data_IF_062766282266
#
_entry.id   IF_062766282266
#
_cell.length_a   1.000
_cell.length_b   1.000
_cell.length_c   1.000
_cell.angle_alpha   90.00
_cell.angle_beta   90.00
_cell.angle_gamma   90.00
#
_symmetry.space_group_name_H-M   'P 1'
#
loop_
_entity.id
_entity.type
_entity.pdbx_description
1 polymer ?
#
# COMPACT_ATOMS: atom_id res chain seq x y z
N UNK A 1 11.18 14.92 -3.82
CA UNK A 1 10.26 13.89 -4.17
C UNK A 1 9.40 13.45 -3.35
N UNK A 2 9.35 13.37 -1.87
CA UNK A 2 8.64 13.19 -1.52
C UNK A 2 6.87 13.33 -1.59
N UNK A 3 6.63 14.80 -1.58
CA UNK A 3 5.43 15.36 -2.01
C UNK A 3 4.78 14.68 -3.69
N UNK A 4 6.02 13.15 -4.17
CA UNK A 4 5.36 13.20 -5.58
C UNK A 4 4.98 11.71 -5.28
N UNK A 5 5.37 11.15 -4.38
CA UNK A 5 4.24 10.48 -3.21
C UNK A 5 2.55 9.95 -2.89
N UNK A 6 2.35 10.99 -3.09
CA UNK A 6 0.53 11.14 -2.52
C UNK A 6 0.51 10.70 -4.27
N UNK A 7 0.68 11.46 -5.02
CA UNK A 7 0.20 11.06 -6.57
C UNK A 7 0.62 9.19 -6.49
N UNK A 8 2.04 8.79 -6.93
CA UNK A 8 2.46 7.10 -6.65
C UNK A 8 3.59 7.61 -6.20
N UNK A 9 4.01 6.04 -5.47
CA UNK A 9 5.47 6.27 -4.59
C UNK A 9 6.59 5.30 -5.71
N UNK A 10 5.92 4.92 -6.98
CA UNK A 10 7.08 5.19 -7.88
C UNK A 10 8.29 5.58 -8.39
N UNK A 11 7.29 7.08 -8.89
CA UNK A 11 8.15 8.32 -9.20
C UNK A 11 8.50 9.20 -8.10
N UNK A 12 8.04 8.89 -6.73
CA UNK A 12 8.66 9.35 -5.73
C UNK A 12 10.15 8.43 -5.08
N UNK A 13 9.92 7.69 -5.21
CA UNK A 13 11.61 6.32 -5.65
C UNK A 13 12.29 6.98 -6.27
N UNK A 14 11.92 7.20 -7.75
CA UNK A 14 12.61 7.64 -8.55
C UNK A 14 13.25 8.68 -8.72
N UNK A 15 12.37 9.93 -8.11
CA UNK A 15 13.34 11.18 -7.90
C UNK A 15 13.66 11.50 -6.79
N UNK A 16 14.18 10.32 -5.75
CA UNK A 16 15.37 10.24 -4.53
C UNK A 16 17.00 10.38 -5.79
N UNK A 17 17.09 10.10 -6.88
CA UNK A 17 18.17 10.08 -7.62
C UNK A 17 18.49 11.39 -7.38
N UNK A 18 18.10 12.77 -7.75
CA UNK A 18 18.21 13.99 -7.39
C UNK A 18 19.29 14.58 -6.09
N UNK A 19 19.20 13.56 -4.73
CA UNK A 19 19.98 13.65 -3.81
C UNK A 19 21.22 12.81 -3.87
N UNK A 20 22.07 13.84 -3.83
CA UNK A 20 23.62 13.39 -3.99
C UNK A 20 24.08 12.31 -3.04
N UNK A 21 23.47 12.87 -1.55
CA UNK A 21 24.69 12.02 -0.78
C UNK A 21 23.80 10.91 -0.77
N UNK A 22 24.46 9.70 -0.75
CA UNK A 22 24.19 8.44 -0.80
C UNK A 22 22.80 7.75 0.50
N UNK A 23 23.35 8.02 1.62
CA UNK A 23 23.04 8.39 3.07
C UNK A 23 21.09 8.81 2.82
N UNK A 24 21.50 10.10 2.54
CA UNK A 24 19.85 10.87 2.67
C UNK A 24 18.79 10.42 1.80
N UNK A 25 19.59 9.73 0.41
CA UNK A 25 18.71 8.99 -0.97
C UNK A 25 18.17 7.64 -0.34
N UNK A 26 18.72 6.71 0.53
CA UNK A 26 18.44 5.77 0.90
C UNK A 26 17.22 6.10 1.78
N UNK A 27 17.09 6.86 2.55
CA UNK A 27 16.32 7.06 3.88
C UNK A 27 15.09 7.89 3.12
N UNK A 28 15.74 8.39 2.33
CA UNK A 28 14.03 9.03 0.93
C UNK A 28 13.43 7.30 0.72
N UNK A 29 14.28 6.96 0.17
CA UNK A 29 13.83 5.47 -0.52
C UNK A 29 12.92 4.77 0.27
N UNK A 30 13.52 4.92 1.20
CA UNK A 30 12.90 3.92 2.30
C UNK A 30 11.53 4.54 3.22
N UNK A 31 11.53 5.86 2.92
CA UNK A 31 10.38 6.31 3.50
C UNK A 31 9.41 6.60 2.88
N UNK A 32 9.35 6.87 1.28
CA UNK A 32 8.77 7.16 0.44
C UNK A 32 7.36 6.48 -0.13
N UNK A 33 7.65 5.11 0.64
CA UNK A 33 6.27 3.69 0.57
C UNK A 33 5.36 4.06 1.98
N UNK A 34 5.77 5.29 2.93
CA UNK A 34 5.07 5.02 3.75
C UNK A 34 3.68 6.50 3.63
N UNK A 35 4.62 7.22 2.45
CA UNK A 35 2.99 8.13 2.06
C UNK A 35 2.11 7.57 1.61
N UNK A 36 1.12 8.02 1.75
CA UNK A 36 0.01 7.68 1.54
C UNK A 36 -0.07 7.90 -0.30
N UNK A 37 -0.49 6.95 -1.53
CA UNK A 37 -0.96 7.21 -2.42
C UNK A 37 -2.09 7.51 -2.97
N UNK A 38 -2.30 7.73 -4.18
CA UNK A 38 -3.56 7.84 -4.68
C UNK A 38 -4.57 6.50 -4.31
N UNK A 39 -3.85 4.85 -4.53
CA UNK A 39 -4.31 4.32 -4.43
C UNK A 39 -4.83 3.94 -3.20
N UNK A 40 -4.14 4.17 -2.22
CA UNK A 40 -4.92 3.59 -0.82
C UNK A 40 -5.75 4.75 -0.04
N UNK A 41 -5.47 6.10 -0.78
CA UNK A 41 -6.79 7.14 -0.50
C UNK A 41 -7.95 6.22 -0.86
N UNK A 42 -8.01 5.59 -2.26
CA UNK A 42 -9.39 5.35 -2.82
C UNK A 42 -9.62 4.01 -2.02
N UNK A 43 -9.24 3.23 -1.32
CA UNK A 43 -9.46 2.22 -0.63
C UNK A 43 -10.22 2.13 0.23
N UNK A 44 -9.08 3.73 1.31
CA UNK A 44 -9.89 4.15 1.94
C UNK A 44 -11.21 4.87 2.09
N UNK A 45 -11.20 5.55 0.88
CA UNK A 45 -12.46 6.29 0.24
C UNK A 45 -13.78 5.56 0.83
N UNK A 46 -13.79 4.24 0.05
CA UNK A 46 -14.60 2.96 -0.49
C UNK A 46 -14.91 2.49 1.12
N UNK A 47 -13.75 2.11 1.86
CA UNK A 47 -13.70 1.02 2.70
C UNK A 47 -14.46 1.85 4.27
N UNK A 48 -13.84 2.81 4.70
CA UNK A 48 -14.18 3.52 5.48
C UNK A 48 -15.53 4.03 6.02
N UNK A 49 -16.52 4.57 4.88
CA UNK A 49 -17.88 4.46 5.11
C UNK A 49 -18.27 3.37 5.41
N UNK A 50 -18.11 2.46 4.71
CA UNK A 50 -18.34 0.94 4.81
C UNK A 50 -18.67 0.35 6.82
N UNK A 51 -17.64 0.93 7.73
CA UNK A 51 -17.47 0.71 8.86
C UNK A 51 -17.90 1.54 9.49
N UNK A 52 -17.35 2.76 9.21
CA UNK A 52 -17.87 3.78 10.27
C UNK A 52 -19.21 5.05 9.77
N UNK A 53 -19.76 5.00 8.42
CA UNK A 53 -21.24 5.41 7.98
C UNK A 53 -20.41 7.09 7.83
N UNK A 54 -21.26 8.09 9.00
CA UNK A 54 -20.74 9.70 9.11
C UNK A 54 -19.46 9.92 9.64
N UNK A 55 -19.05 8.85 10.21
CA UNK A 55 -17.72 9.05 11.06
C UNK A 55 -16.51 8.92 10.07
N UNK A 56 -16.52 8.58 8.80
CA UNK A 56 -15.96 8.15 8.14
C UNK A 56 -14.99 9.03 7.68
N UNK A 57 -15.46 10.16 7.30
CA UNK A 57 -14.58 11.98 6.84
C UNK A 57 -13.32 11.71 8.07
N UNK A 58 -13.93 11.12 9.57
CA UNK A 58 -13.17 12.28 10.79
C UNK A 58 -11.73 11.13 10.38
N UNK A 59 -12.22 9.72 10.24
CA UNK A 59 -11.75 8.25 10.75
C UNK A 59 -10.51 8.39 9.31
N UNK A 60 -10.55 8.63 8.18
CA UNK A 60 -10.20 8.91 6.81
C UNK A 60 -9.05 10.18 7.27
N UNK A 61 -9.52 11.36 7.39
CA UNK A 61 -8.19 12.26 8.06
C UNK A 61 -7.54 11.92 9.40
N UNK A 62 -7.93 11.01 10.02
CA UNK A 62 -6.73 10.25 11.35
C UNK A 62 -6.07 9.44 10.70
N UNK A 63 -6.23 8.45 9.81
CA UNK A 63 -5.67 7.71 8.87
C UNK A 63 -4.65 8.63 8.39
N UNK A 64 -4.50 9.56 7.23
CA UNK A 64 -3.54 10.32 6.89
C UNK A 64 -2.16 10.46 7.61
N UNK A 65 -3.15 11.52 8.80
CA UNK A 65 -2.49 12.20 9.72
C UNK A 65 -1.68 11.17 10.28
N UNK A 66 -1.85 9.95 10.88
CA UNK A 66 -1.26 8.97 11.84
C UNK A 66 -0.23 8.24 10.44
N UNK A 67 -0.57 8.06 9.15
CA UNK A 67 0.45 7.74 8.09
C UNK A 67 1.79 8.78 7.95
N UNK A 68 1.29 10.04 8.11
CA UNK A 68 2.32 11.02 8.20
C UNK A 68 3.00 10.91 9.64
N UNK A 69 2.12 10.62 10.80
CA UNK A 69 2.92 10.84 12.07
C UNK A 69 4.49 9.86 12.12
N UNK A 70 4.05 8.56 11.68
CA UNK A 70 4.43 7.33 11.36
C UNK A 70 5.70 7.63 10.29
N UNK A 71 5.37 8.43 9.24
CA UNK A 71 6.57 8.62 8.38
C UNK A 71 7.33 9.50 9.52
N UNK A 72 7.11 10.69 10.08
CA UNK A 72 7.94 11.37 11.01
C UNK A 72 8.38 10.64 11.74
N UNK A 73 8.60 9.61 12.47
CA UNK A 73 8.92 9.24 13.30
C UNK A 73 9.42 7.99 13.11
N UNK A 74 9.38 7.16 12.12
CA UNK A 74 10.19 6.35 10.92
C UNK A 74 11.32 6.94 10.60
N UNK A 75 10.86 8.25 10.27
CA UNK A 75 12.72 9.29 9.82
C UNK A 75 13.24 9.02 10.62
N UNK A 76 12.85 9.79 11.78
CA UNK A 76 13.59 10.44 12.65
C UNK A 76 14.69 8.59 13.62
N UNK A 77 13.84 7.76 13.46
CA UNK A 77 14.61 6.51 13.82
C UNK A 77 15.29 6.32 13.49
N UNK A 78 15.46 5.55 11.83
CA UNK A 78 16.12 5.53 10.96
C UNK A 78 17.33 6.54 10.89
N UNK A 79 16.65 7.84 10.78
CA UNK A 79 17.94 8.46 10.90
C UNK A 79 18.94 8.61 11.89
N UNK A 80 18.90 8.36 13.52
CA UNK A 80 19.16 8.61 14.49
C UNK A 80 20.21 6.95 14.86
N UNK A 81 19.49 6.14 14.64
CA UNK A 81 19.58 4.44 14.37
C UNK A 81 20.77 3.95 13.19
N UNK A 82 19.74 4.52 12.28
CA UNK A 82 20.74 3.81 11.00
C UNK A 82 21.73 4.46 10.15
N UNK A 83 21.19 5.57 9.70
CA UNK A 83 22.43 6.91 9.46
C UNK A 83 22.87 7.99 9.72
N UNK A 84 23.79 8.03 10.84
CA UNK A 84 24.42 8.78 11.68
C UNK A 84 25.76 9.56 11.14
N UNK A 85 25.27 11.02 10.19
CA UNK A 85 26.22 11.47 9.52
C UNK A 85 25.64 13.10 8.87
N UNK A 86 26.62 13.90 8.56
CA UNK A 86 26.71 15.31 8.60
C UNK A 86 25.50 15.67 7.13
N UNK A 87 25.42 16.64 7.53
CA UNK A 87 24.16 17.21 6.89
C UNK A 87 25.19 18.09 5.16
N UNK A 88 24.60 17.39 4.28
CA UNK A 88 25.24 17.72 2.84
C UNK A 88 24.86 18.87 2.48
N UNK A 89 26.10 20.14 2.80
CA UNK A 89 25.87 21.25 2.60
C UNK A 89 24.81 21.66 0.98
N UNK A 90 24.17 22.11 0.93
CA UNK A 90 22.91 22.26 0.27
C UNK A 90 23.93 23.74 -0.59
N UNK A 91 24.40 23.64 -1.22
CA UNK A 91 24.73 24.70 -2.33
C UNK A 91 24.24 24.14 -3.47
N UNK A 92 23.15 25.26 -3.08
CA UNK A 92 21.74 25.29 -4.20
C UNK A 92 22.19 26.46 -5.37
N UNK A 93 23.11 25.94 -5.97
CA UNK A 93 23.68 27.05 -7.35
C UNK A 93 22.39 26.63 -8.43
N UNK A 94 21.42 28.41 -7.74
CA UNK A 94 20.76 28.33 -8.74
C UNK A 94 20.79 28.27 -10.34
N UNK A 95 20.75 27.01 -11.20
CA UNK A 95 21.12 26.67 -12.34
C UNK A 95 19.89 27.61 -13.27
N UNK A 96 21.01 28.45 -14.25
CA UNK A 96 19.82 29.36 -15.17
C UNK A 96 18.99 28.56 -15.79
N UNK A 97 17.90 29.22 -15.70
CA UNK A 97 16.73 28.59 -16.00
C UNK A 97 16.50 29.43 -17.65
N UNK A 98 16.18 27.65 -18.21
CA UNK A 98 16.05 27.54 -19.64
C UNK A 98 14.46 27.51 -19.78
N UNK A 99 13.44 28.32 -20.96
CA UNK A 99 12.62 27.96 -20.94
C UNK A 99 12.01 26.22 -21.96
N UNK A 100 11.20 25.80 -21.07
CA UNK A 100 11.17 24.34 -21.58
C UNK A 100 10.35 24.07 -22.66
N UNK A 101 10.79 23.60 -23.87
CA UNK A 101 10.33 23.53 -25.28
C UNK A 101 9.10 22.15 -24.86
N UNK A 102 7.87 22.71 -25.34
CA UNK A 102 6.97 21.90 -25.02
C UNK A 102 6.99 20.63 -25.59
N UNK A 103 7.24 20.28 -27.17
CA UNK A 103 7.30 19.48 -27.76
C UNK A 103 8.27 18.42 -26.95
N UNK A 104 9.19 18.76 -26.44
CA UNK A 104 10.61 17.96 -26.31
C UNK A 104 9.95 17.19 -24.59
N UNK A 105 8.99 18.29 -23.91
CA UNK A 105 8.61 17.29 -22.65
C UNK A 105 7.48 16.42 -23.27
N UNK A 106 6.13 16.63 -24.33
CA UNK A 106 5.33 15.99 -24.68
C UNK A 106 5.86 14.26 -25.11
N UNK A 107 7.10 14.48 -25.54
CA UNK A 107 8.25 13.12 -26.48
C UNK A 107 8.14 12.69 -25.14
N UNK A 108 8.81 13.16 -24.43
CA UNK A 108 9.66 12.20 -22.85
C UNK A 108 8.63 11.94 -21.94
N UNK A 109 7.11 12.59 -21.82
CA UNK A 109 6.30 11.94 -20.95
C UNK A 109 5.49 11.07 -21.79
N UNK A 110 5.36 11.22 -22.93
CA UNK A 110 4.41 10.02 -24.02
C UNK A 110 5.73 8.85 -23.96
N UNK A 111 6.67 8.86 -24.06
CA UNK A 111 7.57 7.88 -23.69
C UNK A 111 7.88 6.86 -22.88
N UNK A 112 8.01 8.02 -21.69
CA UNK A 112 8.38 7.71 -19.94
C UNK A 112 6.90 6.60 -19.59
N UNK A 113 5.60 7.64 -20.22
CA UNK A 113 4.55 6.54 -19.61
C UNK A 113 4.19 5.55 -20.46
N UNK A 114 4.68 5.59 -22.19
CA UNK A 114 4.77 4.45 -22.67
C UNK A 114 5.57 3.04 -21.94
N UNK A 115 6.31 3.40 -21.45
CA UNK A 115 7.39 2.61 -21.24
C UNK A 115 7.22 1.97 -19.56
N UNK A 116 6.55 2.85 -18.62
CA UNK A 116 5.83 2.65 -17.47
C UNK A 116 4.21 1.43 -17.81
N UNK A 117 3.65 1.81 -18.80
CA UNK A 117 2.50 0.91 -18.94
C UNK A 117 2.97 -0.34 -19.15
N UNK A 118 3.89 -0.08 -20.28
CA UNK A 118 4.26 -1.71 -20.81
C UNK A 118 4.92 -2.67 -20.02
N UNK A 119 5.88 -1.81 -18.31
CA UNK A 119 6.82 -2.45 -17.79
C UNK A 119 5.44 -3.05 -16.68
N UNK A 120 4.89 -2.26 -15.97
CA UNK A 120 3.64 -2.23 -14.96
C UNK A 120 2.46 -3.36 -15.69
N UNK A 121 2.27 -3.03 -16.64
CA UNK A 121 0.96 -3.81 -17.54
C UNK A 121 1.36 -5.72 -17.54
N UNK A 122 2.62 -5.85 -17.82
CA UNK A 122 3.16 -6.79 -18.12
C UNK A 122 3.17 -7.62 -16.64
N UNK A 123 3.57 -6.82 -15.78
CA UNK A 123 4.04 -7.46 -14.39
C UNK A 123 2.54 -7.77 -13.80
N UNK A 124 1.40 -6.78 -14.06
CA UNK A 124 -0.05 -6.85 -13.45
C UNK A 124 -0.70 -7.74 -14.00
N UNK A 125 -0.35 -8.43 -15.01
CA UNK A 125 -1.31 -9.17 -16.51
C UNK A 125 -0.34 -10.74 -15.48
N UNK A 126 0.67 -10.48 -15.40
CA UNK A 126 1.49 -12.27 -14.75
C UNK A 126 0.91 -12.20 -13.50
N UNK A 127 0.89 -11.43 -12.71
CA UNK A 127 0.68 -11.54 -11.21
C UNK A 127 -0.99 -11.82 -10.87
N UNK A 128 -1.96 -10.87 -11.76
CA UNK A 128 -3.30 -11.43 -11.83
C UNK A 128 -3.90 -12.65 -12.66
N UNK A 129 -2.79 -13.25 -13.57
CA UNK A 129 -3.34 -14.79 -14.11
C UNK A 129 -2.87 -15.50 -12.67
N UNK A 130 -1.58 -15.52 -11.91
CA UNK A 130 -1.43 -16.31 -10.88
C UNK A 130 -2.33 -16.24 -10.05
N UNK A 131 -2.62 -15.28 -9.81
CA UNK A 131 -3.64 -15.00 -8.49
C UNK A 131 -5.30 -16.10 -8.86
N UNK A 132 -5.33 -15.44 -10.04
CA UNK A 132 -6.89 -16.52 -10.53
C UNK A 132 -6.64 -17.87 -10.54
N UNK A 133 -5.27 -18.81 -10.76
CA UNK A 133 -4.69 -19.66 -10.81
C UNK A 133 -4.75 -20.36 -9.36
N UNK A 134 -3.95 -19.50 -8.62
CA UNK A 134 -4.24 -19.81 -6.99
C UNK A 134 -5.52 -19.53 -6.44
N UNK A 135 -6.92 -19.05 -6.86
CA UNK A 135 -8.06 -18.65 -6.26
C UNK A 135 -8.54 -20.27 -7.08
N UNK A 136 -8.53 -20.21 -7.93
CA UNK A 136 -9.32 -21.52 -8.54
C UNK A 136 -8.85 -22.59 -8.51
N UNK A 137 -8.12 -22.87 -8.17
CA UNK A 137 -7.09 -24.58 -7.92
C UNK A 137 -7.20 -24.42 -6.82
N UNK A 138 -7.69 -26.24 -5.92
CA UNK A 138 -7.96 -27.45 -7.00
C UNK A 138 -9.73 -27.50 -6.66
N UNK A 139 -10.10 -27.05 -6.40
CA UNK A 139 -11.54 -27.14 -5.74
C UNK A 139 -12.55 -26.55 -7.31
N UNK A 140 -12.05 -25.74 -7.40
CA UNK A 140 -13.10 -24.56 -8.43
C UNK A 140 -13.93 -23.13 -6.82
N UNK A 141 -13.80 -23.74 -5.56
CA UNK A 141 -14.31 -23.13 -4.25
C UNK A 141 -12.94 -21.84 -3.94
N UNK A 142 -14.04 -20.69 -3.79
CA UNK A 142 -12.93 -19.83 -3.08
C UNK A 142 -12.00 -20.41 -1.90
N UNK A 143 -13.10 -20.91 -1.05
CA UNK A 143 -12.85 -21.28 0.32
C UNK A 143 -12.15 -22.39 0.24
N UNK A 144 -11.58 -23.38 -0.38
CA UNK A 144 -10.51 -24.59 -0.73
C UNK A 144 -9.61 -24.21 -1.78
N UNK A 145 -9.64 -23.08 -2.23
CA UNK A 145 -8.42 -22.44 -2.82
C UNK A 145 -7.06 -22.46 -2.07
N UNK A 146 -5.82 -22.55 -2.94
CA UNK A 146 -4.84 -22.36 -2.26
C UNK A 146 -4.63 -21.19 -1.87
N UNK A 147 -5.36 -19.93 -2.45
CA UNK A 147 -5.45 -18.44 -1.61
C UNK A 147 -5.86 -18.17 -0.30
N UNK A 148 -6.80 -19.68 -0.29
CA UNK A 148 -7.77 -19.48 1.51
C UNK A 148 -6.64 -20.54 2.10
N UNK A 149 -5.71 -20.96 1.73
CA UNK A 149 -5.47 -22.02 2.41
C UNK A 149 -4.02 -21.28 3.08
N UNK A 150 -3.34 -20.51 2.08
CA UNK A 150 -2.17 -19.39 2.55
C UNK A 150 -3.19 -18.87 3.13
N UNK A 151 -3.97 -17.77 3.09
CA UNK A 151 -4.75 -17.05 4.21
C UNK A 151 -4.57 -17.51 5.47
N UNK A 152 -5.51 -19.12 5.95
CA UNK A 152 -5.46 -19.83 6.97
C UNK A 152 -4.30 -20.06 7.28
N UNK A 153 -2.98 -20.08 7.13
CA UNK A 153 -1.61 -19.82 7.45
C UNK A 153 -0.71 -18.68 8.00
N UNK A 154 -1.61 -17.12 7.09
CA UNK A 154 -1.53 -16.39 8.06
C UNK A 154 -2.32 -15.71 8.97
N UNK A 155 -3.47 -16.66 9.12
CA UNK A 155 -4.07 -15.94 10.30
C UNK A 155 -3.87 -15.79 11.64
N UNK A 156 -3.20 -16.75 12.03
CA UNK A 156 -1.89 -16.47 13.60
C UNK A 156 -1.82 -15.68 13.57
N UNK A 157 -1.50 -14.59 12.69
CA UNK A 157 -0.57 -13.77 12.90
C UNK A 157 -1.81 -12.23 12.52
N UNK A 158 -2.67 -12.06 11.84
CA UNK A 158 -4.06 -12.01 11.85
C UNK A 158 -5.16 -11.64 12.64
N UNK A 159 -4.98 -12.71 13.23
CA UNK A 159 -5.94 -12.76 14.70
C UNK A 159 -5.79 -11.48 15.96
N UNK A 160 -4.08 -11.47 15.93
CA UNK A 160 -3.93 -10.26 17.23
C UNK A 160 -4.32 -9.10 16.70
N UNK A 161 -4.94 -9.15 15.25
CA UNK A 161 -5.50 -7.74 14.69
C UNK A 161 -7.70 -7.71 14.79
N UNK A 162 -7.88 -9.18 15.31
CA UNK A 162 -9.35 -9.57 14.27
C UNK A 162 -9.20 -9.89 13.33
N UNK A 163 -8.07 -10.06 12.43
CA UNK A 163 -8.45 -10.61 10.69
C UNK A 163 -8.43 -11.65 10.77
N UNK A 164 -10.01 -12.31 10.13
CA UNK A 164 -10.03 -13.42 9.48
C UNK A 164 -9.26 -13.87 8.20
N UNK A 165 -9.26 -15.12 7.48
CA UNK A 165 -8.53 -15.29 6.65
C UNK A 165 -8.86 -14.58 5.31
N UNK A 166 -10.39 -14.49 5.50
CA UNK A 166 -10.73 -13.57 3.94
C UNK A 166 -9.83 -12.18 4.31
N UNK A 167 -9.55 -11.31 5.49
CA UNK A 167 -9.12 -10.06 5.30
C UNK A 167 -7.52 -10.49 5.26
N UNK A 168 -6.86 -11.43 5.52
CA UNK A 168 -5.58 -12.06 5.17
C UNK A 168 -5.33 -11.78 4.11
N UNK A 169 -6.29 -12.81 3.13
CA UNK A 169 -5.93 -12.51 1.59
C UNK A 169 -6.21 -11.50 1.23
N UNK A 170 -7.40 -10.90 1.19
CA UNK A 170 -7.74 -9.46 0.39
C UNK A 170 -6.38 -8.48 1.14
N UNK A 171 -5.57 -8.81 1.93
CA UNK A 171 -4.30 -7.69 2.48
C UNK A 171 -3.28 -8.44 1.53
N UNK A 172 -3.35 -9.36 1.09
CA UNK A 172 -1.85 -9.75 0.85
C UNK A 172 -1.93 -9.75 -0.83
N UNK A 173 -3.61 -9.75 -1.39
CA UNK A 173 -3.70 -9.46 -2.85
C UNK A 173 -3.45 -8.26 -2.98
N UNK A 174 -3.53 -7.00 -1.95
CA UNK A 174 -3.30 -5.74 -2.16
C UNK A 174 -1.56 -5.48 -2.40
N UNK A 175 -0.27 -6.04 -2.43
CA UNK A 175 0.81 -6.21 -2.78
C UNK A 175 0.67 -5.85 -4.11
N UNK A 176 0.08 -6.36 -4.71
CA UNK A 176 0.13 -6.10 -6.33
C UNK A 176 -0.63 -5.05 -7.13
N UNK A 177 -1.72 -4.50 -6.82
CA UNK A 177 -2.08 -3.08 -6.54
C UNK A 177 -3.23 -3.11 -5.73
N UNK A 178 -3.45 -1.94 -4.96
CA UNK A 178 -3.71 -1.50 -3.70
C UNK A 178 -5.08 -1.85 -3.91
N UNK A 179 -5.85 -1.41 -4.47
CA UNK A 179 -7.38 -1.29 -5.35
C UNK A 179 -7.47 -2.93 -5.02
N UNK A 180 -6.81 -3.93 -5.12
CA UNK A 180 -7.18 -5.25 -5.75
C UNK A 180 -7.61 -6.15 -4.51
N UNK A 181 -7.68 -5.37 -3.64
CA UNK A 181 -7.54 -5.11 -1.73
C UNK A 181 -9.49 -5.17 -2.12
N UNK A 182 -10.36 -4.73 -2.26
CA UNK A 182 -11.77 -4.23 -2.97
C UNK A 182 -11.75 -5.02 -3.57
N UNK A 183 -11.81 -5.32 -4.62
CA UNK A 183 -11.77 -6.89 -5.76
C UNK A 183 -12.19 -7.99 -5.06
N UNK A 184 -11.18 -8.23 -4.11
CA UNK A 184 -10.86 -9.66 -3.57
C UNK A 184 -11.84 -9.91 -2.18
N UNK A 185 -12.30 -8.55 -1.91
CA UNK A 185 -13.23 -8.39 -1.04
C UNK A 185 -14.85 -8.75 -1.75
N UNK A 186 -14.51 -8.27 -2.51
CA UNK A 186 -16.14 -8.27 -3.38
C UNK A 186 -16.38 -9.69 -3.98
N UNK A 187 -15.40 -10.53 -4.64
CA UNK A 187 -15.07 -11.49 -4.77
C UNK A 187 -15.95 -12.49 -3.49
N UNK A 188 -15.14 -12.50 -2.30
CA UNK A 188 -15.24 -13.63 -0.89
C UNK A 188 -16.68 -13.04 -0.40
N UNK A 189 -17.28 -11.70 -0.09
CA UNK A 189 -18.50 -11.34 0.17
C UNK A 189 -19.57 -11.51 -0.51
N UNK A 190 -19.13 -11.67 -1.76
CA UNK A 190 -19.77 -11.44 -3.04
C UNK A 190 -20.63 -12.98 -3.42
N UNK A 191 -20.06 -13.60 -2.83
CA UNK A 191 -20.33 -15.23 -3.68
C UNK A 191 -21.18 -15.64 -2.84
N UNK A 192 -22.02 -14.87 -2.23
CA UNK A 192 -23.69 -15.43 -1.78
C UNK A 192 -24.55 -14.71 -3.07
N UNK A 193 -23.55 -14.20 -4.20
CA UNK A 193 -24.66 -13.89 -5.13
C UNK A 193 -23.48 -13.65 -6.31
N UNK A 194 -23.36 -14.89 -6.90
CA UNK A 194 -22.87 -15.03 -8.42
C UNK A 194 -23.60 -13.77 -9.42
N UNK A 195 -22.86 -13.10 -9.89
CA UNK A 195 -22.80 -12.62 -10.97
C UNK A 195 -21.42 -11.70 -11.13
N UNK A 196 -21.01 -12.08 -12.74
CA UNK A 196 -19.73 -11.84 -12.78
C UNK A 196 -19.66 -10.54 -13.67
N UNK A 197 -18.19 -9.16 -13.09
CA UNK A 197 -18.21 -8.27 -14.15
C UNK A 197 -18.67 -6.93 -13.93
N UNK A 198 -17.95 -6.27 -13.00
CA UNK A 198 -18.36 -4.61 -13.47
C UNK A 198 -19.11 -3.70 -12.72
N UNK A 199 -18.77 -2.52 -11.63
CA UNK A 199 -19.64 -1.97 -11.39
C UNK A 199 -20.72 -1.68 -10.84
N UNK A 200 -21.00 -2.11 -9.49
CA UNK A 200 -22.74 -1.78 -9.12
C UNK A 200 -22.00 -2.71 -7.45
N UNK A 201 -21.28 -2.88 -6.86
CA UNK A 201 -20.38 -4.10 -5.56
C UNK A 201 -20.61 -2.98 -4.46
N UNK A 202 -21.10 -1.70 -4.15
CA UNK A 202 -20.69 -0.72 -3.66
C UNK A 202 -21.48 -0.71 -1.79
N UNK A 203 -23.39 -1.04 -2.70
CA UNK A 203 -24.20 -1.41 -1.59
C UNK A 203 -24.17 -2.30 -0.65
N UNK A 204 -24.31 -3.82 -1.50
CA UNK A 204 -24.37 -5.40 -0.67
C UNK A 204 -23.15 -5.31 -0.31
N UNK A 205 -21.78 -5.13 -0.42
CA UNK A 205 -20.45 -5.22 0.00
C UNK A 205 -20.17 -4.51 1.44
N UNK A 206 -20.50 -2.75 1.94
CA UNK A 206 -20.48 -2.44 3.07
C UNK A 206 -21.61 -2.87 4.17
N UNK A 207 -22.66 -3.47 3.99
CA UNK A 207 -24.02 -3.82 4.69
C UNK A 207 -23.10 -5.40 5.40
N UNK A 208 -22.94 -6.38 4.23
CA UNK A 208 -22.06 -7.33 4.77
C UNK A 208 -20.74 -7.68 5.40
N UNK A 209 -19.72 -6.52 5.26
CA UNK A 209 -18.13 -6.24 5.92
C UNK A 209 -19.09 -5.60 7.33
N UNK A 210 -19.90 -4.72 7.42
CA UNK A 210 -20.44 -4.14 8.19
C UNK A 210 -20.89 -5.07 9.61
N UNK A 211 -22.20 -6.11 9.29
CA UNK A 211 -22.19 -7.13 9.43
C UNK A 211 -21.41 -8.53 10.36
N UNK A 212 -20.44 -8.43 9.71
CA UNK A 212 -19.50 -9.45 10.02
C UNK A 212 -18.25 -8.87 10.79
N UNK A 213 -17.89 -8.00 10.74
CA UNK A 213 -16.86 -7.57 11.38
C UNK A 213 -16.82 -6.02 12.30
N UNK A 214 -16.35 -6.35 13.18
CA UNK A 214 -16.45 -4.96 14.60
C UNK A 214 -15.62 -4.06 13.84
N UNK A 215 -16.16 -2.93 14.65
CA UNK A 215 -15.44 -1.16 14.14
C UNK A 215 -14.18 -1.75 14.48
N UNK A 216 -13.49 -2.35 15.48
CA UNK A 216 -12.00 -2.20 15.97
C UNK A 216 -11.23 -2.55 14.88
N UNK A 217 -11.90 -4.03 14.15
CA UNK A 217 -11.30 -5.16 13.14
C UNK A 217 -10.91 -4.17 12.06
N UNK A 218 -12.10 -3.33 11.59
CA UNK A 218 -12.52 -2.64 10.67
C UNK A 218 -11.20 -1.58 10.48
N UNK A 219 -10.89 -0.53 11.73
CA UNK A 219 -9.84 0.19 11.65
C UNK A 219 -8.49 -0.39 11.95
N UNK A 220 -8.39 -1.60 12.42
CA UNK A 220 -7.21 -2.09 12.36
C UNK A 220 -6.76 -2.49 10.48
N UNK A 221 -8.10 -3.24 9.42
CA UNK A 221 -7.14 -3.07 8.37
C UNK A 221 -6.98 -2.44 7.54
N UNK A 222 -7.97 -0.88 7.84
CA UNK A 222 -7.52 0.19 7.05
C UNK A 222 -6.44 0.84 7.31
N UNK A 223 -5.67 0.59 9.21
CA UNK A 223 -4.55 1.49 8.74
C UNK A 223 -3.22 0.06 8.41
N UNK A 224 -3.79 -1.00 8.80
CA UNK A 224 -2.57 -1.87 8.12
C UNK A 224 -2.38 -1.46 6.57
N UNK A 225 -3.65 -1.41 5.70
CA UNK A 225 -3.83 -1.30 4.19
C UNK A 225 -3.31 0.14 4.27
N UNK A 226 -2.72 0.98 4.75
CA UNK A 226 -2.46 1.97 4.66
C UNK A 226 -1.04 2.26 4.70
N UNK A 227 -0.33 1.17 6.14
CA UNK A 227 1.15 0.77 5.52
C UNK A 227 1.79 -0.32 5.37
N UNK A 228 1.32 -0.94 5.13
CA UNK A 228 1.10 -2.16 4.07
C UNK A 228 2.14 -2.10 3.33
N UNK A 229 3.02 -3.08 2.76
CA UNK A 229 3.95 -3.41 2.12
C UNK A 229 3.42 -2.66 0.91
N UNK A 230 4.75 -1.75 -0.31
CA UNK A 230 4.08 -1.00 -1.27
C UNK A 230 3.87 -2.29 -2.36
N UNK A 231 3.18 -1.38 -3.19
CA UNK A 231 3.04 -2.28 -4.69
C UNK A 231 4.36 -3.14 -5.21
N UNK A 232 4.09 -4.16 -6.25
CA UNK A 232 4.78 -4.91 -6.45
C UNK A 232 5.99 -3.51 -7.41
N UNK A 233 5.53 -2.64 -8.07
CA UNK A 233 5.98 -1.74 -8.88
C UNK A 233 6.92 -1.01 -8.23
N UNK A 234 6.39 -0.36 -6.77
CA UNK A 234 7.05 0.37 -6.33
C UNK A 234 8.27 -0.13 -5.46
N UNK A 235 8.40 -1.95 -5.18
CA UNK A 235 9.37 -2.88 -4.79
C UNK A 235 10.66 -2.88 -6.03
N UNK A 236 9.57 -3.24 -7.14
CA UNK A 236 10.75 -3.13 -8.43
C UNK A 236 11.67 -2.15 -8.51
N UNK A 237 10.92 -0.72 -8.51
CA UNK A 237 11.87 0.69 -8.57
C UNK A 237 12.76 0.80 -7.08
N UNK A 238 12.24 0.23 -5.86
CA UNK A 238 13.24 0.22 -4.94
C UNK A 238 14.49 -0.74 -4.99
N UNK A 239 14.12 -2.15 -5.58
CA UNK A 239 15.58 -2.74 -5.89
C UNK A 239 16.62 -1.94 -6.87
N UNK A 240 15.71 -1.23 -8.38
CA UNK A 240 16.51 -0.77 -8.78
C UNK A 240 17.69 0.49 -8.27
N UNK A 241 17.02 1.42 -7.58
CA UNK A 241 17.31 2.09 -7.21
C UNK A 241 18.72 1.99 -5.91
N UNK A 242 18.34 1.08 -5.36
CA UNK A 242 18.80 0.62 -4.19
C UNK A 242 20.37 -0.62 -4.47
N UNK A 243 20.32 -0.89 -6.06
CA UNK A 243 21.02 -2.03 -6.58
C UNK A 243 21.29 -2.92 -5.54
N UNK A 244 20.29 -3.91 -4.78
CA UNK A 244 20.50 -4.56 -3.77
C UNK A 244 19.40 -5.55 -3.18
N UNK A 245 19.55 -6.72 -3.01
CA UNK A 245 17.99 -7.26 -2.30
C UNK A 245 18.39 -6.88 -1.10
N UNK A 246 19.63 -7.19 -0.41
CA UNK A 246 19.22 -6.81 1.26
C UNK A 246 18.81 -5.57 1.40
N UNK A 247 19.21 -4.49 1.01
CA UNK A 247 18.44 -3.22 1.13
C UNK A 247 16.82 -3.23 1.18
N UNK A 248 16.64 -3.48 0.02
CA UNK A 248 15.08 -3.97 -0.50
C UNK A 248 14.53 -5.04 0.49
N UNK A 249 14.78 -6.15 1.21
CA UNK A 249 14.23 -7.03 2.06
C UNK A 249 14.20 -6.36 3.48
N UNK A 250 15.49 -5.76 3.95
CA UNK A 250 15.68 -4.52 4.53
C UNK A 250 14.25 -3.79 4.86
N UNK A 251 14.16 -2.97 3.65
CA UNK A 251 12.89 -1.99 3.81
C UNK A 251 11.76 -2.96 3.92
N UNK A 252 11.52 -4.05 2.72
CA UNK A 252 10.24 -4.52 3.46
C UNK A 252 9.98 -5.08 4.42
N UNK A 253 10.46 -5.92 5.34
CA UNK A 253 10.38 -6.02 6.28
C UNK A 253 10.25 -4.92 7.20
N UNK A 254 10.98 -3.42 7.73
CA UNK A 254 10.65 -2.33 8.69
C UNK A 254 9.15 -1.94 8.02
N UNK A 255 8.59 -2.15 6.73
CA UNK A 255 7.46 -1.58 6.49
C UNK A 255 6.49 -2.47 7.02
N UNK A 256 6.28 -3.50 6.63
CA UNK A 256 5.92 -5.02 7.12
C UNK A 256 5.75 -5.07 8.83
N UNK A 257 6.78 -4.68 9.26
CA UNK A 257 7.22 -5.04 11.01
C UNK A 257 6.15 -3.14 11.76
N UNK A 258 6.53 -2.52 11.01
CA UNK A 258 5.67 -0.96 11.47
C UNK A 258 4.12 -1.27 11.11
N UNK A 259 4.04 -1.83 9.77
CA UNK A 259 2.80 -1.97 10.04
C UNK A 259 1.95 -2.96 10.20
N UNK A 260 2.43 -4.15 11.23
CA UNK A 260 1.92 -5.09 11.92
C UNK A 260 2.15 -4.40 13.36
N UNK A 261 3.05 -3.59 13.81
CA UNK A 261 2.85 -3.10 15.25
C UNK A 261 1.96 -2.16 15.23
N UNK A 262 1.77 -1.15 14.64
CA UNK A 262 0.84 -0.53 14.42
C UNK A 262 -0.58 -0.77 14.02
N UNK A 263 -1.28 -1.53 13.48
CA UNK A 263 -1.94 -2.53 12.83
C UNK A 263 -2.68 -3.31 14.64
N UNK A 264 -1.47 -3.86 15.27
CA UNK A 264 -1.77 -4.52 16.57
C UNK A 264 -2.51 -3.17 17.77
N UNK A 265 -1.07 -1.95 17.65
CA UNK A 265 -1.86 -1.22 18.70
C UNK A 265 -3.05 -0.21 18.27
N UNK A 266 -3.43 -0.34 17.36
CA UNK A 266 -4.60 0.41 16.99
C UNK A 266 -5.99 -0.66 17.51
N UNK A 267 -6.26 -2.02 16.70
CA UNK A 267 -6.96 -2.52 16.95
C UNK A 267 -7.12 -2.81 18.98
N UNK A 268 -5.79 -3.31 19.53
CA UNK A 268 -6.35 -2.92 21.05
C UNK A 268 -6.60 -1.81 21.65
N UNK A 269 -6.20 -0.27 21.29
CA UNK A 269 -6.35 0.52 22.10
C UNK A 269 -8.09 1.41 21.43
N UNK A 270 -8.44 0.40 19.85
CA UNK A 270 -10.36 0.35 19.55
C UNK A 270 -10.85 0.03 20.77
N UNK A 271 -10.55 -1.27 21.28
CA UNK A 271 -11.14 -2.06 21.72
C UNK A 271 -11.14 -1.89 23.17
N UNK A 272 -10.06 -1.40 23.80
CA UNK A 272 -10.29 -0.55 25.17
C UNK A 272 -11.23 0.54 25.18
N UNK A 273 -10.93 1.57 23.98
CA UNK A 273 -11.88 2.77 23.76
C UNK A 273 -13.21 2.00 23.64
N UNK A 274 -13.85 1.10 24.02
CA UNK A 274 -15.30 0.75 24.04
C UNK A 274 -15.79 0.80 22.44
N UNK A 275 -14.96 0.80 21.65
CA UNK A 275 -15.52 0.33 19.60
C UNK A 275 -15.60 -0.61 19.41
#
# INVERSE_FOLDING_TARGET
PLFLGFGCNVPAVLGARVIESRRARLLTIFLAPLIPCTARMTVIAFLAPAFFGSAATLVSWGMVLLALAVLALSGVLINKTVFRGQRAAFIMELPLYHLPNWRTIGLLVWQRGLSFVRKAGTLILVVSVVVWILSVLPGGEVETSFLAAVGRWLEPVGRLMGFDWRLMVALLTSFIAKENSIAVLGVLFGSTGLTAGGAGEGAGLAETLAATFSAPTGLAFLVVQMLFIPCVATVAVVRQETNSWRWTLFNLGFLLLVSWAVGVGIFWLARLGGL
#
